data_IF_488102460795
#
_entry.id   IF_488102460795
#
_cell.length_a   1.000
_cell.length_b   1.000
_cell.length_c   1.000
_cell.angle_alpha   90.00
_cell.angle_beta   90.00
_cell.angle_gamma   90.00
#
_symmetry.space_group_name_H-M   'P 1'
#
loop_
_entity.id
_entity.type
_entity.pdbx_description
1 polymer ?
#
# COMPACT_ATOMS: atom_id res chain seq x y z
N UNK A 1 -45.69 -36.45 -11.00
CA UNK A 1 -45.44 -35.12 -10.34
C UNK A 1 -44.42 -35.01 -11.68
N UNK A 2 -44.43 -34.18 -11.93
CA UNK A 2 -43.25 -33.30 -12.16
C UNK A 2 -41.86 -32.60 -11.33
N UNK A 3 -41.03 -33.41 -11.63
CA UNK A 3 -40.27 -32.82 -10.38
C UNK A 3 -39.52 -31.16 -10.62
N UNK A 4 -39.78 -30.33 -9.26
CA UNK A 4 -39.31 -29.39 -9.04
C UNK A 4 -37.82 -29.05 -8.98
N UNK A 5 -37.15 -30.20 -9.03
CA UNK A 5 -35.40 -30.02 -8.72
C UNK A 5 -34.75 -29.30 -9.47
N UNK A 6 -34.83 -29.75 -11.15
CA UNK A 6 -34.12 -29.21 -12.16
C UNK A 6 -34.77 -27.07 -12.48
N UNK A 7 -35.55 -26.67 -11.58
CA UNK A 7 -35.81 -25.48 -11.82
C UNK A 7 -35.26 -25.06 -10.62
N UNK A 8 -34.95 -25.50 -9.58
CA UNK A 8 -34.40 -24.94 -7.70
C UNK A 8 -33.00 -25.08 -8.14
N UNK A 9 -32.39 -25.84 -9.04
CA UNK A 9 -30.87 -25.89 -9.51
C UNK A 9 -30.77 -25.02 -10.50
N UNK A 10 -31.16 -24.69 -11.24
CA UNK A 10 -31.05 -23.77 -12.65
C UNK A 10 -30.99 -22.37 -11.46
N UNK A 11 -32.13 -21.78 -10.43
CA UNK A 11 -32.45 -20.99 -10.26
C UNK A 11 -30.79 -20.56 -9.17
N UNK A 12 -30.77 -21.84 -8.53
CA UNK A 12 -29.38 -21.45 -7.72
C UNK A 12 -28.06 -20.96 -8.36
N UNK A 13 -28.29 -21.54 -9.68
CA UNK A 13 -26.71 -21.39 -10.69
C UNK A 13 -26.82 -19.95 -10.90
N UNK A 14 -27.98 -19.44 -11.65
CA UNK A 14 -28.25 -18.64 -12.20
C UNK A 14 -27.90 -17.14 -11.06
N UNK A 15 -28.57 -17.31 -9.65
CA UNK A 15 -28.14 -16.51 -8.89
C UNK A 15 -26.81 -16.17 -8.42
N UNK A 16 -25.98 -17.42 -8.21
CA UNK A 16 -24.65 -17.52 -8.23
C UNK A 16 -24.36 -16.79 -9.14
N UNK A 17 -23.84 -17.03 -10.79
CA UNK A 17 -23.38 -16.22 -11.61
C UNK A 17 -23.99 -14.56 -11.24
N UNK A 18 -25.16 -14.26 -11.36
CA UNK A 18 -25.30 -13.06 -11.19
C UNK A 18 -24.32 -12.19 -9.83
N UNK A 19 -24.11 -12.92 -8.84
CA UNK A 19 -23.39 -12.75 -7.66
C UNK A 19 -21.68 -12.53 -7.94
N UNK A 20 -21.63 -13.43 -9.12
CA UNK A 20 -20.23 -13.57 -9.00
C UNK A 20 -20.12 -12.07 -9.94
N UNK A 21 -20.87 -11.82 -11.15
CA UNK A 21 -20.61 -10.87 -11.88
C UNK A 21 -20.86 -9.63 -11.10
N UNK A 22 -21.68 -9.29 -10.40
CA UNK A 22 -21.43 -7.93 -9.23
C UNK A 22 -20.25 -8.13 -8.50
N UNK A 23 -19.43 -8.88 -8.36
CA UNK A 23 -18.11 -8.98 -7.55
C UNK A 23 -17.23 -8.26 -7.99
N UNK A 24 -17.13 -8.98 -9.64
CA UNK A 24 -16.44 -8.78 -10.55
C UNK A 24 -16.35 -6.83 -11.25
N UNK A 25 -17.79 -6.72 -11.05
CA UNK A 25 -17.82 -5.46 -11.58
C UNK A 25 -17.68 -4.28 -10.64
N UNK A 26 -18.10 -4.31 -9.12
CA UNK A 26 -17.78 -3.44 -8.09
C UNK A 26 -16.22 -3.68 -7.45
N UNK A 27 -14.94 -4.77 -7.71
CA UNK A 27 -14.10 -5.40 -6.79
C UNK A 27 -13.19 -4.26 -7.72
N UNK A 28 -12.82 -3.31 -6.92
CA UNK A 28 -11.04 -2.63 -7.50
C UNK A 28 -10.30 -3.41 -6.32
N UNK A 29 -9.10 -3.95 -7.32
CA UNK A 29 -7.66 -4.60 -6.45
C UNK A 29 -7.09 -3.11 -5.68
N UNK A 30 -6.86 -3.42 -4.84
CA UNK A 30 -6.14 -2.64 -4.19
C UNK A 30 -4.48 -3.13 -4.41
N UNK A 31 -3.27 -1.88 -3.94
CA UNK A 31 -2.27 -2.31 -4.30
C UNK A 31 -1.49 -3.40 -2.73
N UNK A 32 -2.57 -3.62 -2.08
CA UNK A 32 -2.03 -4.74 -0.98
C UNK A 32 -2.63 -5.88 -0.97
N UNK A 33 -3.39 -6.05 -2.26
CA UNK A 33 -4.27 -7.28 -2.58
C UNK A 33 -3.44 -8.13 -4.15
N UNK A 34 -1.84 -6.98 -4.56
CA UNK A 34 -0.95 -7.48 -5.72
C UNK A 34 -0.25 -8.76 -4.22
N UNK A 35 0.45 -9.16 -5.33
CA UNK A 35 1.54 -10.45 -5.18
C UNK A 35 3.07 -9.43 -4.97
N UNK A 36 3.73 -9.67 -4.12
CA UNK A 36 4.83 -8.72 -3.70
C UNK A 36 5.97 -8.64 -5.02
N UNK A 37 5.92 -9.59 -6.14
CA UNK A 37 6.64 -8.79 -7.71
C UNK A 37 5.95 -7.80 -7.99
N UNK A 38 4.56 -8.02 -8.00
CA UNK A 38 3.73 -7.06 -8.79
C UNK A 38 3.48 -5.32 -7.62
N UNK A 39 3.72 -6.07 -6.69
CA UNK A 39 3.67 -4.70 -5.34
C UNK A 39 4.80 -4.25 -5.66
N UNK A 40 5.52 -4.56 -5.52
CA UNK A 40 7.02 -4.25 -5.69
C UNK A 40 7.16 -3.41 -7.21
N UNK A 41 6.79 -3.76 -8.30
CA UNK A 41 7.42 -2.96 -9.48
C UNK A 41 6.23 -1.78 -9.48
N UNK A 42 4.96 -2.20 -8.70
CA UNK A 42 3.98 -1.08 -8.69
C UNK A 42 4.32 0.05 -8.06
N UNK A 43 4.93 -0.29 -6.74
CA UNK A 43 5.50 1.23 -5.80
C UNK A 43 6.59 1.59 -6.37
N UNK A 44 7.72 1.05 -7.42
CA UNK A 44 8.78 1.64 -8.11
C UNK A 44 8.33 2.87 -8.96
N UNK A 45 6.94 2.88 -9.73
CA UNK A 45 6.57 3.01 -10.50
C UNK A 45 5.95 4.59 -9.79
N UNK A 46 5.38 4.30 -8.47
CA UNK A 46 4.54 5.36 -8.39
C UNK A 46 5.46 6.34 -7.39
N UNK A 47 6.94 5.83 -7.09
CA UNK A 47 7.77 6.96 -6.76
C UNK A 47 7.96 7.56 -7.72
N UNK A 48 7.86 7.62 -9.00
CA UNK A 48 8.22 8.73 -10.04
C UNK A 48 7.22 9.51 -10.15
N UNK A 49 5.72 9.76 -9.31
CA UNK A 49 4.75 10.08 -9.66
C UNK A 49 4.70 11.20 -7.89
N UNK A 50 5.54 11.05 -7.32
CA UNK A 50 5.55 11.48 -5.86
C UNK A 50 6.00 12.86 -5.90
N UNK A 51 5.20 13.89 -4.88
CA UNK A 51 5.93 15.34 -4.87
C UNK A 51 5.58 15.45 -3.94
N UNK A 52 6.59 16.42 -3.33
CA UNK A 52 7.01 17.27 -1.86
C UNK A 52 5.26 17.94 -1.52
N UNK A 53 5.24 17.59 -0.46
CA UNK A 53 4.02 18.70 0.43
C UNK A 53 2.76 17.45 0.48
N UNK A 54 2.89 16.86 -0.70
CA UNK A 54 1.93 15.57 -0.72
C UNK A 54 1.27 14.99 0.46
N UNK A 55 -0.05 14.87 0.72
CA UNK A 55 -0.49 14.75 2.02
C UNK A 55 0.25 12.93 2.32
N UNK A 56 0.27 12.38 3.35
CA UNK A 56 0.60 11.25 3.80
C UNK A 56 -0.68 10.12 3.40
N UNK A 57 -1.84 10.71 3.67
CA UNK A 57 -2.96 10.19 3.35
C UNK A 57 -3.47 9.43 1.68
N UNK A 58 -3.01 10.62 0.92
CA UNK A 58 -2.63 10.50 -0.43
C UNK A 58 -1.87 9.20 -1.04
N UNK A 59 -0.68 9.54 -0.48
CA UNK A 59 0.47 8.22 -0.69
C UNK A 59 0.00 7.53 -0.13
N UNK A 60 -0.61 7.16 1.30
CA UNK A 60 -1.18 5.57 1.47
C UNK A 60 -2.45 5.01 0.60
N UNK A 61 -3.57 6.07 -0.09
CA UNK A 61 -4.29 5.44 -0.97
C UNK A 61 -3.56 5.04 -2.60
N UNK A 62 -2.43 6.05 -2.65
CA UNK A 62 -1.68 5.59 -4.22
C UNK A 62 -0.85 4.55 -3.94
N UNK A 63 -0.04 4.50 -2.71
CA UNK A 63 0.83 2.91 -2.96
C UNK A 63 0.21 1.68 -1.48
N UNK A 64 -0.98 2.33 -0.91
CA UNK A 64 -1.54 0.86 -0.14
C UNK A 64 -0.46 1.24 1.01
N UNK A 65 -0.75 0.23 2.11
CA UNK A 65 0.05 -0.12 3.37
C UNK A 65 1.73 0.20 2.97
N UNK A 66 2.11 0.54 4.07
CA UNK A 66 3.67 0.67 4.37
C UNK A 66 3.77 -0.53 4.64
N UNK A 67 5.18 -1.51 4.34
CA UNK A 67 5.64 -2.50 4.97
C UNK A 67 6.16 -2.10 6.59
N UNK A 68 7.23 -1.17 6.98
CA UNK A 68 7.22 -0.54 7.63
C UNK A 68 6.84 0.55 7.98
N UNK A 69 7.13 1.16 9.26
CA UNK A 69 6.90 3.22 9.66
C UNK A 69 7.24 2.90 11.10
N UNK A 70 7.73 4.52 11.38
CA UNK A 70 8.16 4.61 12.43
C UNK A 70 7.84 6.14 12.62
N UNK A 71 8.00 6.58 13.76
CA UNK A 71 7.52 8.10 13.96
C UNK A 71 8.29 8.76 15.24
N UNK A 72 8.40 9.59 15.30
CA UNK A 72 8.26 10.56 16.61
C UNK A 72 8.06 11.97 16.15
N UNK A 73 7.66 12.40 17.60
CA UNK A 73 7.05 13.72 18.10
C UNK A 73 7.39 14.64 19.39
N UNK A 74 7.38 15.83 18.82
CA UNK A 74 7.46 16.56 19.83
C UNK A 74 6.42 17.94 19.84
N UNK A 75 6.33 19.02 21.27
CA UNK A 75 5.39 20.03 21.32
C UNK A 75 5.19 20.74 20.03
N UNK A 76 5.86 20.73 18.81
CA UNK A 76 5.83 21.74 17.90
C UNK A 76 6.00 20.94 16.42
N UNK A 77 6.63 19.68 15.97
CA UNK A 77 6.65 19.06 15.10
C UNK A 77 6.25 17.74 15.37
N UNK A 78 5.75 16.58 14.15
CA UNK A 78 5.77 15.49 13.85
C UNK A 78 6.42 14.54 13.03
N UNK A 79 7.57 13.94 12.73
CA UNK A 79 7.87 12.90 11.62
C UNK A 79 7.75 11.95 11.91
N UNK A 80 7.38 11.64 10.48
CA UNK A 80 6.96 9.97 9.88
C UNK A 80 7.77 9.32 8.79
N UNK A 81 8.31 8.54 9.15
CA UNK A 81 8.87 7.41 7.72
C UNK A 81 7.85 6.08 7.67
N UNK A 82 8.02 6.16 6.63
CA UNK A 82 7.02 4.97 5.76
C UNK A 82 8.41 4.23 4.65
N UNK A 83 8.30 3.08 4.81
CA UNK A 83 9.00 2.24 4.41
C UNK A 83 8.16 1.31 3.23
N UNK A 84 8.02 1.64 1.99
CA UNK A 84 7.61 0.48 0.58
C UNK A 84 8.50 -0.06 0.28
N UNK A 85 8.20 -1.58 -0.28
CA UNK A 85 8.97 -2.31 -0.77
C UNK A 85 9.45 -2.02 -2.20
N UNK A 86 10.11 -1.80 -2.86
CA UNK A 86 10.31 -1.48 -4.15
C UNK A 86 11.78 -1.85 -4.94
N UNK A 87 12.68 -3.00 -4.38
CA UNK A 87 13.78 -3.27 -5.14
C UNK A 87 13.84 -5.14 -4.37
N UNK A 88 14.30 -6.06 -4.84
CA UNK A 88 14.61 -6.94 -4.28
C UNK A 88 16.42 -7.45 -4.18
N UNK A 89 16.11 -7.64 -2.63
CA UNK A 89 17.47 -7.90 -2.36
C UNK A 89 18.08 -9.36 -2.66
N UNK A 90 16.75 -10.13 -1.48
CA UNK A 90 16.84 -11.42 -1.50
C UNK A 90 15.78 -12.27 -1.56
N UNK A 91 15.08 -13.54 -2.06
CA UNK A 91 14.50 -14.45 -2.09
C UNK A 91 14.18 -15.57 -0.75
N UNK A 92 14.17 -14.97 0.27
CA UNK A 92 13.98 -15.67 1.40
C UNK A 92 12.47 -15.71 2.01
N UNK A 93 11.78 -14.95 1.44
CA UNK A 93 10.67 -14.50 1.21
C UNK A 93 9.38 -14.04 2.72
N UNK A 94 10.86 -12.92 3.29
CA UNK A 94 10.70 -11.69 3.94
C UNK A 94 11.19 -10.38 3.42
N UNK A 95 10.26 -9.65 3.70
CA UNK A 95 10.63 -8.00 3.71
C UNK A 95 11.54 -7.90 4.21
N UNK A 96 12.71 -6.87 4.22
CA UNK A 96 13.71 -5.83 4.71
C UNK A 96 13.72 -4.70 4.51
N UNK A 97 14.47 -3.81 5.56
CA UNK A 97 14.30 -2.47 5.23
C UNK A 97 15.22 -2.08 4.02
N UNK A 98 16.48 -2.91 3.36
CA UNK A 98 17.21 -2.94 2.82
C UNK A 98 16.90 -2.80 1.47
N UNK A 99 15.52 -3.76 1.54
CA UNK A 99 14.79 -3.69 0.26
C UNK A 99 13.39 -2.70 -0.22
N UNK A 100 13.56 -1.49 0.74
CA UNK A 100 12.59 -0.13 0.69
C UNK A 100 13.20 0.69 0.64
N UNK A 101 12.32 1.48 -0.24
CA UNK A 101 13.05 3.01 -0.20
C UNK A 101 11.69 3.96 0.99
N UNK A 102 12.46 4.62 1.67
CA UNK A 102 11.97 5.32 3.08
C UNK A 102 11.36 6.61 2.00
N UNK A 103 10.06 6.67 3.18
CA UNK A 103 9.85 8.64 2.46
C UNK A 103 9.35 8.96 3.61
N UNK A 104 9.67 10.68 3.91
CA UNK A 104 9.76 10.61 5.35
C UNK A 104 9.08 11.68 5.12
N UNK A 105 8.20 12.22 6.23
CA UNK A 105 7.29 13.29 6.08
C UNK A 105 6.96 14.16 7.80
N UNK A 106 6.96 15.46 7.47
CA UNK A 106 6.67 16.21 8.51
C UNK A 106 5.13 16.96 8.54
N UNK A 107 5.07 16.76 9.49
CA UNK A 107 3.61 17.43 10.00
C UNK A 107 2.53 16.90 8.51
N UNK A 108 2.58 15.44 8.49
CA UNK A 108 1.35 14.67 7.74
C UNK A 108 2.04 14.83 6.03
N UNK A 109 3.11 15.52 5.92
CA UNK A 109 3.60 16.30 4.19
C UNK A 109 4.81 15.54 3.84
N UNK A 110 5.07 14.72 2.50
CA UNK A 110 6.04 14.28 2.03
C UNK A 110 7.49 15.38 2.31
N UNK A 111 8.37 15.18 2.58
CA UNK A 111 9.73 16.16 2.84
C UNK A 111 10.73 15.46 2.00
N UNK A 112 10.99 14.49 1.89
CA UNK A 112 11.79 13.82 0.92
C UNK A 112 11.71 11.92 1.13
N UNK A 113 12.29 11.19 -0.38
CA UNK A 113 11.95 10.01 -0.14
C UNK A 113 13.22 9.56 -0.99
N UNK A 114 13.83 8.31 -0.85
CA UNK A 114 14.96 7.72 -1.21
C UNK A 114 15.99 6.94 -0.23
N UNK A 115 17.52 6.60 -0.86
CA UNK A 115 18.56 6.34 0.12
C UNK A 115 18.75 6.95 1.01
N UNK A 116 18.69 8.45 1.45
CA UNK A 116 19.43 9.05 2.58
C UNK A 116 18.37 9.87 3.31
N UNK A 117 17.11 9.29 3.18
CA UNK A 117 16.12 9.66 3.68
C UNK A 117 15.49 9.51 4.86
N UNK A 118 16.50 7.77 5.26
CA UNK A 118 15.67 7.36 6.63
C UNK A 118 16.95 8.05 7.88
N UNK A 119 18.71 8.12 7.23
CA UNK A 119 19.40 9.04 7.54
C UNK A 119 19.01 10.53 8.41
N UNK A 120 18.28 11.24 7.10
CA UNK A 120 17.57 12.33 7.48
C UNK A 120 16.46 12.55 8.35
N UNK A 121 15.79 11.60 8.74
CA UNK A 121 14.75 11.37 10.17
C UNK A 121 15.58 10.72 11.03
N UNK A 122 16.33 9.82 11.47
CA UNK A 122 17.24 9.88 12.97
C UNK A 122 18.13 11.31 12.80
N UNK A 123 18.37 11.74 11.88
CA UNK A 123 19.85 12.92 12.37
C UNK A 123 18.28 14.09 12.88
N UNK A 124 17.50 14.21 12.61
CA UNK A 124 16.78 15.55 12.01
C UNK A 124 15.97 15.55 14.26
N UNK A 125 16.35 16.72 14.47
CA UNK A 125 16.19 17.10 16.14
C UNK A 125 14.46 16.95 16.09
N UNK A 126 13.73 16.52 17.27
CA UNK A 126 12.46 16.63 17.56
C UNK A 126 12.36 17.58 18.89
N UNK A 127 12.03 18.76 18.81
CA UNK A 127 11.80 19.88 20.01
C UNK A 127 13.50 20.70 19.98
N UNK A 128 13.58 21.54 19.23
CA UNK A 128 14.83 22.55 19.62
C UNK A 128 14.87 22.77 20.87
#
# INVERSE_FOLDING_TARGET
MKSKVPVIIGSIFAAYLAFVAVVVLVYEPTPDDMDWEDRQAYNNAKLTELSIGQPIEQIRTLMGKADFSEAKSSNQDTLQVLFYRTHHSKSDGETTRDECTPLLFKNNKLIAWGQDTYQQYLDSPIGG
#
